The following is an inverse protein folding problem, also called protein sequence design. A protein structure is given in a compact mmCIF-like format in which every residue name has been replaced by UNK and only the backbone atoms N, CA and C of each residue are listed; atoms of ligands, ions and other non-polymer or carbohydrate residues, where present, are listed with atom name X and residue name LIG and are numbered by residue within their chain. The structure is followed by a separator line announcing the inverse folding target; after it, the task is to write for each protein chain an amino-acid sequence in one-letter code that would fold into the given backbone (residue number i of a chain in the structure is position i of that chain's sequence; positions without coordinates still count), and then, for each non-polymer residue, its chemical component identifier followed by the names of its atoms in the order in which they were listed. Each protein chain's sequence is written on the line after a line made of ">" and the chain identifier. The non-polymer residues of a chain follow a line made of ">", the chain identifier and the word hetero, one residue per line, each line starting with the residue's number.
data_IF_782857858946
#
_entry.id   IF_782857858946
#
_cell.length_a   1.000
_cell.length_b   1.000
_cell.length_c   1.000
_cell.angle_alpha   90.00
_cell.angle_beta   90.00
_cell.angle_gamma   90.00
#
_symmetry.space_group_name_H-M   'P 1'
#
loop_
_entity.id
_entity.type
_entity.pdbx_description
1 polymer ?
#
# COMPACT_ATOMS: atom_id res chain seq x y z
N UNK A 1 31.87 -30.09 -14.63
CA UNK A 1 30.31 -30.05 -14.72
C UNK A 1 30.08 -30.36 -16.32
N UNK A 2 29.30 -30.96 -16.74
CA UNK A 2 29.62 -32.19 -17.55
C UNK A 2 27.84 -32.30 -17.97
N UNK A 3 27.35 -32.13 -17.28
CA UNK A 3 25.42 -32.64 -17.20
C UNK A 3 24.65 -31.55 -16.65
N UNK A 4 23.47 -31.05 -16.78
CA UNK A 4 22.33 -30.21 -16.20
C UNK A 4 22.00 -30.76 -15.03
N UNK A 5 22.19 -32.01 -14.32
CA UNK A 5 22.37 -32.56 -13.21
C UNK A 5 23.51 -32.38 -12.01
N UNK A 6 24.79 -32.24 -12.42
CA UNK A 6 26.10 -31.26 -12.33
C UNK A 6 25.84 -30.04 -11.93
N UNK A 7 24.85 -29.20 -12.57
CA UNK A 7 24.98 -27.88 -12.25
C UNK A 7 24.04 -27.59 -11.57
N UNK A 8 22.71 -28.10 -11.62
CA UNK A 8 21.54 -28.05 -10.54
C UNK A 8 22.05 -28.44 -9.01
N UNK A 9 22.82 -29.40 -8.76
CA UNK A 9 23.65 -29.96 -8.08
C UNK A 9 24.32 -28.77 -7.03
N UNK A 10 25.33 -28.14 -7.99
CA UNK A 10 26.05 -27.32 -7.66
C UNK A 10 25.11 -25.85 -7.49
N UNK A 11 23.93 -25.83 -7.95
CA UNK A 11 23.95 -24.25 -7.81
C UNK A 11 22.51 -24.37 -6.56
N UNK A 12 22.14 -25.58 -6.05
CA UNK A 12 21.15 -26.15 -4.95
C UNK A 12 22.32 -26.19 -3.22
N UNK A 13 23.41 -26.50 -3.79
CA UNK A 13 24.59 -26.46 -3.00
C UNK A 13 25.11 -24.90 -2.82
N UNK A 14 25.07 -24.46 -3.41
CA UNK A 14 25.49 -22.93 -2.98
C UNK A 14 24.33 -22.48 -2.39
N UNK A 15 23.16 -22.18 -3.00
CA UNK A 15 22.38 -21.86 -2.75
C UNK A 15 22.43 -22.26 -1.10
N UNK A 16 21.93 -23.22 -0.53
CA UNK A 16 22.18 -23.62 0.82
C UNK A 16 23.35 -23.10 1.90
N UNK A 17 24.32 -23.39 1.01
CA UNK A 17 25.73 -23.11 2.05
C UNK A 17 25.87 -21.14 1.76
N UNK A 18 25.67 -20.74 1.03
CA UNK A 18 24.86 -19.00 1.48
C UNK A 18 24.33 -18.73 2.20
N UNK A 19 22.73 -19.48 2.21
CA UNK A 19 21.75 -19.15 4.07
C UNK A 19 22.72 -19.37 4.62
N UNK A 20 22.99 -20.77 4.97
CA UNK A 20 23.80 -21.02 5.97
C UNK A 20 24.14 -20.32 6.79
N UNK A 21 25.55 -19.59 5.83
CA UNK A 21 26.68 -18.51 5.98
C UNK A 21 25.69 -17.02 6.29
N UNK A 22 24.93 -16.91 5.97
CA UNK A 22 24.54 -15.48 6.01
C UNK A 22 23.39 -15.55 7.19
N UNK A 23 22.37 -16.87 7.72
CA UNK A 23 22.29 -17.35 8.70
C UNK A 23 22.71 -17.32 9.98
N UNK A 24 23.64 -17.94 10.05
CA UNK A 24 24.59 -18.22 11.69
C UNK A 24 25.05 -16.60 11.50
N UNK A 25 25.65 -15.93 10.73
CA UNK A 25 26.53 -14.87 10.97
C UNK A 25 25.06 -14.05 11.42
N UNK A 26 24.06 -14.07 10.82
CA UNK A 26 22.98 -13.45 11.25
C UNK A 26 22.47 -13.36 12.78
N UNK A 27 22.27 -15.05 13.17
CA UNK A 27 22.13 -15.46 14.63
C UNK A 27 23.11 -14.87 15.85
N UNK A 28 24.25 -14.85 15.42
CA UNK A 28 25.62 -14.48 15.99
C UNK A 28 25.68 -12.83 16.69
N UNK A 29 25.22 -12.38 15.19
CA UNK A 29 24.71 -10.80 15.58
C UNK A 29 23.40 -10.39 16.34
N UNK A 30 22.57 -10.93 16.36
CA UNK A 30 21.63 -10.68 17.31
C UNK A 30 21.95 -11.37 18.46
N UNK A 31 21.72 -12.29 18.78
CA UNK A 31 22.67 -13.22 20.02
C UNK A 31 23.36 -12.15 20.78
N UNK A 32 24.22 -11.24 19.83
CA UNK A 32 25.14 -10.48 20.49
C UNK A 32 24.61 -9.06 20.48
N UNK A 33 23.86 -8.40 19.88
CA UNK A 33 23.39 -7.08 20.39
C UNK A 33 22.52 -7.29 21.22
N UNK A 34 21.06 -7.88 20.58
CA UNK A 34 19.87 -8.33 21.36
C UNK A 34 19.80 -9.03 22.41
N UNK A 35 20.78 -10.21 22.41
CA UNK A 35 20.32 -11.31 23.39
C UNK A 35 19.19 -12.37 22.93
N UNK A 36 18.87 -11.81 21.80
CA UNK A 36 17.40 -12.85 21.24
C UNK A 36 18.17 -13.85 20.38
N UNK A 37 17.27 -14.61 20.23
CA UNK A 37 17.94 -16.04 19.30
C UNK A 37 17.15 -15.93 18.34
N UNK A 38 17.34 -15.38 16.55
CA UNK A 38 16.14 -15.30 15.95
C UNK A 38 15.65 -16.54 15.34
N UNK A 39 16.20 -17.55 15.33
CA UNK A 39 15.83 -19.05 15.59
C UNK A 39 14.13 -19.47 16.24
N UNK A 40 13.97 -18.68 17.35
CA UNK A 40 12.97 -18.40 18.31
C UNK A 40 11.96 -17.54 17.92
N UNK A 41 12.15 -16.92 16.82
CA UNK A 41 11.50 -15.50 15.97
C UNK A 41 10.63 -16.23 14.73
N UNK A 42 8.88 -16.15 14.38
CA UNK A 42 9.14 -17.02 13.35
C UNK A 42 9.28 -15.59 12.37
N UNK A 43 9.68 -14.41 11.95
CA UNK A 43 9.53 -13.41 11.12
C UNK A 43 10.58 -12.30 11.63
N UNK A 44 11.19 -11.46 11.07
CA UNK A 44 11.95 -10.53 11.22
C UNK A 44 11.57 -9.41 12.12
N UNK A 45 10.30 -8.75 11.73
CA UNK A 45 9.53 -7.71 12.73
C UNK A 45 9.24 -8.57 13.92
N UNK A 46 8.71 -10.16 14.01
CA UNK A 46 9.02 -10.19 15.81
C UNK A 46 10.46 -10.43 16.06
N UNK A 47 11.32 -10.44 15.37
CA UNK A 47 12.70 -10.33 16.06
C UNK A 47 12.75 -8.31 16.56
N UNK A 48 12.75 -8.04 15.59
CA UNK A 48 12.16 -6.59 15.80
C UNK A 48 11.86 -6.31 17.18
N UNK A 49 10.64 -6.58 17.17
CA UNK A 49 9.78 -5.97 18.07
C UNK A 49 10.29 -7.00 19.38
N UNK A 50 10.74 -7.72 19.45
CA UNK A 50 11.04 -8.72 20.72
C UNK A 50 12.18 -7.81 21.10
N UNK A 51 13.43 -7.78 20.51
CA UNK A 51 14.62 -6.75 20.64
C UNK A 51 14.03 -5.16 21.27
N UNK A 52 12.98 -4.71 20.26
CA UNK A 52 12.31 -3.29 21.16
C UNK A 52 12.48 -3.45 22.73
N UNK A 53 11.16 -4.12 22.79
CA UNK A 53 10.49 -4.42 23.92
C UNK A 53 11.63 -4.69 24.84
N UNK A 54 12.77 -5.46 24.50
CA UNK A 54 13.75 -6.04 25.62
C UNK A 54 14.81 -4.63 25.58
N UNK A 55 15.27 -4.07 25.15
CA UNK A 55 16.04 -2.52 24.50
C UNK A 55 15.28 -1.86 25.55
N UNK A 56 14.09 -1.35 25.45
CA UNK A 56 13.07 -0.35 26.46
C UNK A 56 13.23 -0.42 27.32
N UNK A 57 12.51 -2.26 27.61
CA UNK A 57 11.75 -2.06 29.03
C UNK A 57 10.70 -1.73 28.91
N UNK A 58 9.95 -0.95 28.16
CA UNK A 58 8.70 -0.60 27.96
C UNK A 58 7.80 -1.45 28.06
N UNK A 59 6.64 -1.31 28.89
CA UNK A 59 5.13 -2.33 29.23
C UNK A 59 4.41 -1.35 28.51
N UNK A 60 3.70 -2.00 27.36
CA UNK A 60 2.84 -1.80 26.51
C UNK A 60 1.28 -2.35 26.80
N UNK A 61 0.33 -1.57 27.15
CA UNK A 61 -0.72 -2.01 27.66
C UNK A 61 -1.68 -2.43 26.09
N UNK A 62 -2.25 -3.79 26.35
CA UNK A 62 -3.19 -4.03 25.61
C UNK A 62 -4.63 -3.43 25.56
N UNK A 63 -4.94 -2.91 24.04
CA UNK A 63 -6.52 -2.65 24.42
C UNK A 63 -7.55 -3.61 24.45
N UNK A 64 -8.14 -3.55 25.58
CA UNK A 64 -9.00 -4.42 26.01
C UNK A 64 -10.54 -4.30 25.54
N UNK A 65 -11.05 -2.68 25.44
CA UNK A 65 -12.07 -2.62 25.08
C UNK A 65 -12.08 -2.88 23.03
N UNK A 66 -13.27 -3.15 22.60
CA UNK A 66 -13.51 -3.72 21.23
C UNK A 66 -13.19 -2.05 21.11
N UNK A 67 -14.67 -1.21 21.20
CA UNK A 67 -14.71 -0.13 20.76
C UNK A 67 -13.55 0.71 20.52
N UNK A 68 -12.64 0.89 21.44
CA UNK A 68 -11.56 1.29 21.07
C UNK A 68 -10.26 0.86 20.62
N UNK A 69 -10.51 -0.65 20.56
CA UNK A 69 -9.74 -0.88 19.50
C UNK A 69 -10.46 -0.81 17.61
N UNK A 70 -11.75 -0.51 17.64
CA UNK A 70 -11.74 -0.39 16.39
C UNK A 70 -11.55 1.19 15.98
N UNK A 71 -12.08 1.91 17.17
CA UNK A 71 -11.68 3.62 16.88
C UNK A 71 -10.13 3.84 16.18
N UNK A 72 -9.10 3.19 17.08
CA UNK A 72 -7.93 3.33 16.96
C UNK A 72 -7.48 2.80 14.97
N UNK A 73 -8.19 1.52 14.92
CA UNK A 73 -8.31 0.78 13.50
C UNK A 73 -8.52 1.72 12.57
N UNK A 74 -9.53 2.27 12.64
CA UNK A 74 -10.31 3.33 11.96
C UNK A 74 -9.01 4.56 11.59
N UNK A 75 -8.70 4.97 12.55
CA UNK A 75 -7.73 5.80 12.82
C UNK A 75 -6.30 5.85 12.15
N UNK A 76 -5.93 4.44 11.73
CA UNK A 76 -4.45 4.06 11.36
C UNK A 76 -4.97 4.31 9.66
N UNK A 77 -3.56 5.00 9.04
CA UNK A 77 -2.95 5.60 7.70
C UNK A 77 -2.05 4.86 7.34
N UNK A 78 -1.73 5.06 5.87
CA UNK A 78 -0.40 4.10 5.33
C UNK A 78 0.50 5.32 5.16
N UNK A 79 1.46 5.30 4.52
CA UNK A 79 2.21 6.07 3.66
C UNK A 79 0.96 7.11 2.84
N UNK A 80 1.42 8.33 2.65
CA UNK A 80 0.65 8.87 1.79
C UNK A 80 1.60 9.16 0.62
N UNK A 81 0.62 8.51 -0.73
CA UNK A 81 1.65 8.69 -1.69
C UNK A 81 0.92 9.66 -2.66
N UNK A 82 1.42 10.16 -3.00
CA UNK A 82 0.34 11.25 -4.00
C UNK A 82 1.35 11.95 -5.35
N UNK A 83 1.28 12.20 -6.95
CA UNK A 83 1.16 12.84 -7.76
C UNK A 83 0.56 14.05 -8.42
N UNK A 84 1.11 14.70 -7.60
CA UNK A 84 0.95 16.03 -8.17
C UNK A 84 0.53 16.77 -9.64
N UNK A 85 1.91 16.35 -10.01
CA UNK A 85 2.07 16.63 -10.96
C UNK A 85 2.66 15.21 -12.14
N UNK A 86 1.99 15.13 -13.16
CA UNK A 86 2.13 13.77 -14.12
C UNK A 86 3.11 13.32 -15.02
N UNK A 87 3.68 15.04 -15.14
CA UNK A 87 5.24 15.05 -16.16
C UNK A 87 5.84 16.37 -15.76
N UNK A 88 7.21 16.43 -15.38
CA UNK A 88 8.31 17.18 -15.23
C UNK A 88 9.49 17.10 -16.13
N UNK A 89 9.93 18.32 -16.47
CA UNK A 89 10.90 17.86 -17.05
C UNK A 89 12.20 19.14 -16.85
N UNK A 90 13.30 19.10 -16.04
CA UNK A 90 14.25 20.14 -15.65
C UNK A 90 14.38 20.83 -17.60
N UNK A 91 14.85 22.01 -17.04
CA UNK A 91 15.58 23.14 -17.88
C UNK A 91 16.77 23.64 -17.77
N UNK A 92 17.97 23.02 -17.82
CA UNK A 92 19.04 23.30 -16.96
C UNK A 92 20.24 23.38 -17.61
N UNK A 93 21.37 24.34 -17.86
CA UNK A 93 22.43 24.51 -18.50
C UNK A 93 23.66 23.15 -18.57
N UNK A 94 23.33 22.17 -17.41
CA UNK A 94 23.92 21.19 -17.30
C UNK A 94 23.10 19.86 -18.24
N UNK A 95 21.87 19.59 -19.17
CA UNK A 95 21.59 19.05 -19.81
C UNK A 95 21.86 19.37 -21.11
N UNK A 96 22.21 18.49 -22.39
CA UNK A 96 22.39 18.52 -23.61
C UNK A 96 20.83 19.01 -24.39
N UNK A 97 19.62 18.88 -23.78
CA UNK A 97 18.79 19.31 -24.53
C UNK A 97 18.49 20.78 -24.24
N UNK A 98 19.25 21.30 -23.33
CA UNK A 98 18.75 22.88 -22.51
C UNK A 98 18.48 23.88 -23.75
N UNK A 99 17.45 24.66 -23.00
CA UNK A 99 16.98 25.75 -24.12
C UNK A 99 17.16 27.00 -23.06
N UNK A 100 18.26 28.12 -24.00
CA UNK A 100 18.11 29.26 -23.26
C UNK A 100 17.21 30.27 -23.56
N UNK A 101 16.14 30.08 -24.64
CA UNK A 101 14.63 30.95 -24.10
C UNK A 101 13.81 30.38 -23.17
N UNK A 102 14.05 29.45 -22.14
CA UNK A 102 13.29 28.82 -21.31
C UNK A 102 13.75 29.29 -19.86
N UNK A 103 13.31 29.32 -18.32
CA UNK A 103 13.65 29.36 -17.53
C UNK A 103 14.21 28.44 -17.50
N UNK A 104 15.46 28.75 -16.45
CA UNK A 104 16.07 27.38 -15.94
C UNK A 104 15.30 26.67 -14.73
N UNK A 105 15.22 25.13 -15.02
CA UNK A 105 14.26 24.69 -14.01
C UNK A 105 15.63 23.13 -13.57
N UNK A 106 15.31 23.04 -12.49
CA UNK A 106 15.98 21.91 -11.80
C UNK A 106 14.51 20.60 -10.77
N UNK A 107 14.96 19.73 -10.80
CA UNK A 107 14.41 18.84 -10.47
C UNK A 107 15.43 18.01 -9.23
N UNK A 108 14.72 18.11 -8.12
CA UNK A 108 15.41 17.65 -6.59
C UNK A 108 14.57 16.08 -6.39
N UNK A 109 15.24 15.54 -5.71
CA UNK A 109 15.23 14.20 -5.19
C UNK A 109 15.36 14.17 -3.40
N UNK A 110 14.36 14.25 -2.83
CA UNK A 110 14.76 14.39 -1.25
C UNK A 110 14.66 12.74 -0.71
N UNK A 111 14.85 12.35 0.04
CA UNK A 111 14.61 11.25 1.02
C UNK A 111 14.77 11.22 2.43
N UNK A 112 13.47 11.09 3.63
CA UNK A 112 14.09 11.12 4.42
C UNK A 112 14.39 10.01 5.09
N UNK A 113 15.75 9.58 5.94
CA UNK A 113 16.69 9.20 6.29
C UNK A 113 16.19 8.24 7.71
N UNK A 114 15.56 7.04 7.75
CA UNK A 114 14.70 6.34 8.67
C UNK A 114 13.58 7.33 9.19
N UNK A 115 12.57 7.39 8.50
CA UNK A 115 11.18 8.37 9.07
C UNK A 115 11.05 7.56 9.93
N UNK A 116 10.49 6.50 9.77
CA UNK A 116 9.62 5.71 10.62
C UNK A 116 10.31 5.97 11.96
N UNK A 117 11.48 5.64 12.09
CA UNK A 117 12.43 5.56 13.22
C UNK A 117 12.17 6.71 14.12
N UNK A 118 12.48 8.01 13.20
CA UNK A 118 12.39 9.33 13.96
C UNK A 118 11.10 9.46 14.58
N UNK A 119 10.03 9.11 13.76
CA UNK A 119 8.70 9.33 14.77
C UNK A 119 8.47 7.93 15.36
N UNK A 120 8.81 7.16 15.77
CA UNK A 120 9.01 6.19 16.94
C UNK A 120 9.60 6.51 17.98
N UNK A 121 10.69 7.61 17.78
CA UNK A 121 11.60 8.19 18.55
C UNK A 121 10.74 9.42 19.31
N UNK A 122 9.39 9.51 18.91
CA UNK A 122 8.55 11.01 19.68
C UNK A 122 7.93 10.13 20.45
N UNK A 123 7.20 10.67 21.43
CA UNK A 123 6.29 11.01 22.47
C UNK A 123 5.36 10.16 21.42
N UNK A 124 4.80 8.61 22.71
CA UNK A 124 3.78 7.63 22.08
C UNK A 124 3.09 7.00 22.74
N UNK A 125 1.84 6.76 22.49
CA UNK A 125 1.06 6.10 23.86
C UNK A 125 1.44 5.11 24.08
N UNK A 126 1.18 4.38 25.42
CA UNK A 126 1.99 3.21 25.94
C UNK A 126 1.01 2.43 26.66
N UNK A 127 0.42 3.27 27.78
CA UNK A 127 -0.76 2.87 28.64
C UNK A 127 -1.12 3.93 29.19
N UNK A 128 -2.46 3.18 30.23
CA UNK A 128 -3.98 3.75 30.96
C UNK A 128 -4.79 4.35 29.27
N UNK A 129 -5.16 3.43 28.72
CA UNK A 129 -6.06 3.99 27.73
C UNK A 129 -7.58 3.80 28.53
N UNK A 130 -7.82 5.28 28.23
CA UNK A 130 -9.29 5.68 28.96
C UNK A 130 -9.98 6.36 28.13
N UNK A 131 -11.30 6.53 27.83
CA UNK A 131 -12.85 7.05 27.60
C UNK A 131 -12.67 8.32 28.28
N UNK A 132 -13.05 9.71 27.70
CA UNK A 132 -13.25 11.21 28.29
C UNK A 132 -13.83 11.56 27.38
N UNK A 133 -14.74 12.14 28.66
CA UNK A 133 -15.81 13.04 27.73
C UNK A 133 -15.32 14.40 28.15
N UNK A 134 -14.14 14.94 28.41
CA UNK A 134 -13.77 16.00 29.15
C UNK A 134 -13.13 16.87 27.31
N UNK A 135 -14.17 18.09 28.03
CA UNK A 135 -13.77 19.40 26.69
C UNK A 135 -12.31 19.99 26.96
N UNK A 136 -11.42 19.12 26.13
CA UNK A 136 -9.91 19.40 25.66
C UNK A 136 -9.75 19.99 24.80
N UNK A 137 -9.06 21.25 25.13
CA UNK A 137 -8.47 22.22 23.94
C UNK A 137 -6.93 21.50 23.71
N UNK A 138 -7.47 21.05 22.65
CA UNK A 138 -6.29 19.95 21.81
C UNK A 138 -5.37 21.05 21.43
N UNK A 139 -5.31 22.20 20.69
CA UNK A 139 -4.92 23.42 19.97
C UNK A 139 -3.39 23.85 21.11
N UNK A 140 -4.30 23.76 22.94
CA UNK A 140 -2.72 23.81 23.70
C UNK A 140 -2.54 23.35 24.58
N UNK A 141 -2.52 21.55 23.70
CA UNK A 141 -1.79 20.28 24.21
C UNK A 141 -0.26 20.04 24.02
N UNK A 142 0.76 20.11 24.69
CA UNK A 142 1.93 19.53 23.87
C UNK A 142 2.19 18.93 23.63
N UNK A 143 3.05 18.64 22.30
CA UNK A 143 3.55 17.53 21.56
C UNK A 143 4.44 16.58 22.59
N UNK A 144 4.77 16.78 23.68
CA UNK A 144 5.46 16.07 25.02
C UNK A 144 4.56 16.04 26.25
N UNK A 145 3.62 15.88 25.96
CA UNK A 145 2.83 16.13 27.17
C UNK A 145 2.59 14.20 27.92
N UNK A 146 2.33 14.21 28.99
CA UNK A 146 2.98 12.63 29.78
C UNK A 146 0.74 12.01 29.01
N UNK A 147 0.23 12.73 28.93
CA UNK A 147 -0.95 12.18 28.70
C UNK A 147 -1.48 13.13 27.10
N UNK A 148 -1.53 11.92 26.44
CA UNK A 148 -1.78 12.00 24.88
C UNK A 148 -3.57 11.73 24.53
N UNK A 149 -3.93 12.67 23.23
CA UNK A 149 -5.29 12.45 23.25
C UNK A 149 -5.40 12.13 22.08
N UNK A 150 -6.88 11.21 21.80
CA UNK A 150 -7.04 10.62 20.17
C UNK A 150 -8.51 11.32 20.11
N UNK A 151 -8.83 12.27 19.26
CA UNK A 151 -10.16 12.76 18.84
C UNK A 151 -10.62 12.11 17.83
N UNK A 152 -11.93 11.99 17.69
CA UNK A 152 -12.87 11.80 16.78
C UNK A 152 -13.83 13.64 16.59
N UNK A 153 -13.49 14.19 15.65
CA UNK A 153 -14.08 15.59 15.20
C UNK A 153 -14.62 15.52 13.91
N UNK A 154 -15.71 16.29 13.77
CA UNK A 154 -16.18 17.29 12.41
C UNK A 154 -15.35 18.48 12.25
N UNK A 155 -14.65 18.25 10.79
CA UNK A 155 -13.90 19.22 10.26
C UNK A 155 -15.08 19.86 9.33
N UNK A 156 -14.80 21.03 9.20
CA UNK A 156 -14.96 22.33 8.15
C UNK A 156 -13.96 22.42 7.65
N UNK A 157 -13.83 21.98 5.98
CA UNK A 157 -12.83 22.70 4.87
C UNK A 157 -13.28 23.23 4.06
N UNK A 158 -12.90 24.60 4.54
CA UNK A 158 -13.14 25.83 3.51
C UNK A 158 -12.77 25.98 1.67
N UNK A 159 -13.64 26.15 0.95
CA UNK A 159 -13.69 25.98 -0.02
C UNK A 159 -12.27 26.68 -0.81
N UNK A 160 -11.84 28.38 -0.36
CA UNK A 160 -11.05 28.72 -0.57
C UNK A 160 -9.47 27.94 -0.68
N UNK A 161 -9.61 26.95 0.39
CA UNK A 161 -8.40 26.02 0.64
C UNK A 161 -8.00 25.29 -0.61
N UNK A 162 -9.19 24.68 -1.23
CA UNK A 162 -9.18 23.25 -1.89
C UNK A 162 -8.60 23.59 -3.10
N UNK A 163 -8.03 24.33 -3.83
CA UNK A 163 -7.29 24.44 -4.96
C UNK A 163 -5.66 24.36 -4.24
N UNK A 164 -5.85 25.58 -2.95
CA UNK A 164 -4.09 25.37 -2.64
C UNK A 164 -3.61 24.04 -1.98
N UNK A 165 -4.15 23.17 -1.34
CA UNK A 165 -4.17 21.96 -0.91
C UNK A 165 -4.37 20.69 -1.96
N UNK A 166 -4.72 21.23 -3.16
CA UNK A 166 -4.93 20.04 -4.26
C UNK A 166 -3.71 19.24 -4.22
N UNK A 167 -2.43 19.39 -3.79
CA UNK A 167 -1.74 18.69 -3.63
C UNK A 167 -0.90 17.68 -2.94
N UNK A 168 -1.98 18.46 -1.84
CA UNK A 168 -1.60 17.29 -0.11
C UNK A 168 -2.80 17.77 0.49
N UNK A 169 -3.94 16.96 0.26
CA UNK A 169 -5.48 17.33 1.02
C UNK A 169 -4.90 16.51 2.55
N UNK A 170 -5.39 17.72 3.11
CA UNK A 170 -5.39 17.45 5.02
C UNK A 170 -6.71 16.81 5.15
N UNK A 171 -6.08 15.91 6.40
CA UNK A 171 -6.77 14.86 6.87
C UNK A 171 -8.41 13.84 5.78
N UNK A 172 -7.18 13.32 5.10
CA UNK A 172 -7.84 11.90 4.15
C UNK A 172 -8.63 10.78 4.78
N UNK A 173 -10.15 10.27 4.68
CA UNK A 173 -10.86 10.00 5.32
C UNK A 173 -10.72 8.50 4.28
N UNK A 174 -10.41 7.44 4.48
CA UNK A 174 -10.62 6.12 3.80
C UNK A 174 -12.55 5.85 3.58
N UNK A 175 -13.00 6.37 2.28
CA UNK A 175 -14.70 6.42 1.93
C UNK A 175 -14.66 5.03 1.05
N UNK A 176 -15.27 4.07 1.23
CA UNK A 176 -16.12 3.44 0.33
C UNK A 176 -16.75 4.31 -0.51
N UNK A 177 -16.57 4.43 -1.86
CA UNK A 177 -17.40 5.05 -2.96
C UNK A 177 -18.40 4.22 -3.41
N UNK A 178 -19.92 4.59 -2.77
CA UNK A 178 -20.85 3.62 -3.42
C UNK A 178 -21.97 4.48 -4.71
N UNK A 179 -21.94 5.57 -4.17
CA UNK A 179 -22.50 6.68 -5.43
C UNK A 179 -21.46 6.97 -7.05
N UNK A 180 -22.82 6.78 -7.60
CA UNK A 180 -22.02 6.85 -9.38
C UNK A 180 -21.69 8.57 -9.80
N UNK A 181 -21.80 9.43 -8.67
CA UNK A 181 -21.91 10.95 -9.24
C UNK A 181 -20.40 11.29 -8.63
N UNK A 182 -19.60 10.04 -7.89
CA UNK A 182 -18.19 10.39 -7.55
C UNK A 182 -17.09 10.25 -8.67
N UNK A 183 -17.85 8.58 -9.03
CA UNK A 183 -17.37 8.18 -10.68
C UNK A 183 -16.90 9.32 -11.81
N UNK A 184 -17.90 10.21 -11.97
CA UNK A 184 -18.10 11.32 -13.02
C UNK A 184 -16.72 11.90 -13.26
N UNK A 185 -16.33 12.93 -11.96
CA UNK A 185 -14.82 13.52 -12.23
C UNK A 185 -13.71 12.28 -11.94
N UNK A 186 -13.56 11.50 -11.67
CA UNK A 186 -12.54 10.39 -11.22
C UNK A 186 -13.17 10.03 -13.31
N UNK A 187 -13.75 9.83 -13.74
CA UNK A 187 -13.56 9.23 -14.47
C UNK A 187 -13.03 10.26 -15.76
N UNK A 188 -13.26 11.80 -15.63
CA UNK A 188 -11.75 12.53 -16.09
C UNK A 188 -10.93 12.50 -16.20
N UNK A 189 -9.84 11.84 -15.11
CA UNK A 189 -8.51 11.81 -15.28
C UNK A 189 -8.06 10.56 -15.44
N UNK A 190 -8.56 9.20 -15.19
CA UNK A 190 -8.63 7.71 -15.47
C UNK A 190 -8.09 8.00 -16.77
N UNK A 191 -7.08 7.89 -17.46
CA UNK A 191 -5.74 7.68 -18.75
C UNK A 191 -6.27 5.94 -19.06
N UNK A 192 -7.08 5.03 -17.92
CA UNK A 192 -7.28 3.84 -18.53
C UNK A 192 -8.68 3.73 -19.35
N UNK A 193 -8.70 3.44 -20.46
CA UNK A 193 -10.02 3.33 -21.40
C UNK A 193 -10.95 2.24 -20.19
N UNK A 194 -12.05 2.46 -20.51
CA UNK A 194 -12.96 1.45 -19.60
C UNK A 194 -12.87 0.20 -19.45
N UNK A 195 -12.47 -0.40 -20.27
CA UNK A 195 -11.60 -1.77 -20.92
C UNK A 195 -11.12 -2.09 -19.60
N UNK A 196 -9.62 -1.77 -19.45
CA UNK A 196 -8.67 -1.81 -18.48
C UNK A 196 -9.13 -1.89 -16.96
N UNK A 197 -10.27 -0.87 -16.42
CA UNK A 197 -10.93 -1.00 -15.07
C UNK A 197 -11.77 -1.75 -14.89
N UNK A 198 -12.44 -2.59 -15.70
CA UNK A 198 -13.32 -3.79 -15.91
C UNK A 198 -12.00 -4.78 -15.59
N UNK A 199 -11.10 -5.15 -16.20
CA UNK A 199 -10.10 -6.26 -16.19
C UNK A 199 -9.50 -6.20 -14.48
N UNK A 200 -9.29 -4.52 -13.85
CA UNK A 200 -9.06 -4.57 -12.59
C UNK A 200 -9.87 -5.03 -11.41
N UNK A 201 -11.29 -4.69 -11.58
CA UNK A 201 -12.17 -4.98 -11.05
C UNK A 201 -12.69 -6.33 -11.09
N UNK A 202 -12.12 -7.07 -11.93
CA UNK A 202 -12.39 -8.48 -12.03
C UNK A 202 -11.15 -9.43 -12.05
N UNK A 203 -10.04 -9.00 -12.88
CA UNK A 203 -8.84 -9.81 -12.13
C UNK A 203 -8.48 -9.98 -10.89
N UNK A 204 -9.03 -10.25 -10.01
CA UNK A 204 -8.66 -11.36 -8.89
C UNK A 204 -8.86 -12.64 -8.77
N UNK A 205 -9.79 -13.03 -9.51
CA UNK A 205 -10.77 -14.51 -9.16
C UNK A 205 -10.08 -15.16 -10.16
N UNK A 206 -9.22 -16.30 -9.74
CA UNK A 206 -8.75 -17.26 -10.51
C UNK A 206 -9.73 -18.18 -11.49
N UNK A 207 -9.89 -18.90 -12.39
CA UNK A 207 -10.69 -19.53 -13.28
C UNK A 207 -11.88 -20.58 -12.33
N UNK A 208 -11.07 -20.69 -11.33
CA UNK A 208 -11.32 -21.48 -10.41
C UNK A 208 -12.22 -21.05 -8.92
N UNK A 209 -11.71 -19.61 -8.79
CA UNK A 209 -12.13 -18.67 -7.94
C UNK A 209 -13.84 -18.24 -8.47
N UNK A 210 -13.80 -18.37 -9.59
CA UNK A 210 -14.99 -17.48 -10.29
C UNK A 210 -16.19 -18.97 -10.73
N UNK A 211 -15.71 -19.73 -10.89
CA UNK A 211 -16.71 -21.20 -10.62
C UNK A 211 -17.05 -21.27 -9.44
N UNK A 212 -16.31 -21.39 -8.54
CA UNK A 212 -16.67 -21.65 -6.69
C UNK A 212 -17.78 -20.48 -6.15
N UNK A 213 -17.20 -19.37 -6.55
CA UNK A 213 -18.37 -18.29 -6.32
C UNK A 213 -19.82 -18.24 -6.86
N UNK A 214 -19.86 -18.51 -7.97
CA UNK A 214 -20.77 -19.03 -9.00
C UNK A 214 -21.70 -20.00 -7.81
N UNK A 215 -20.81 -21.02 -7.76
CA UNK A 215 -22.06 -22.40 -6.78
C UNK A 215 -22.49 -21.63 -5.78
N UNK A 216 -21.67 -20.91 -4.41
CA UNK A 216 -22.38 -19.82 -3.58
C UNK A 216 -23.48 -19.28 -3.71
N UNK A 217 -23.42 -18.63 -4.61
CA UNK A 217 -24.00 -17.30 -5.12
C UNK A 217 -25.99 -18.15 -5.94
N UNK A 218 -25.70 -19.56 -5.80
CA UNK A 218 -26.77 -20.10 -6.51
C UNK A 218 -27.87 -20.00 -5.48
N UNK A 219 -28.67 -19.21 -5.46
CA UNK A 219 -30.21 -19.87 -4.73
C UNK A 219 -30.89 -20.58 -5.00
N UNK A 220 -30.56 -21.25 -6.38
CA UNK A 220 -31.75 -22.48 -6.12
C UNK A 220 -31.39 -23.99 -6.06
N UNK A 221 -29.97 -24.11 -5.22
CA UNK A 221 -29.72 -25.33 -4.77
C UNK A 221 -29.12 -25.42 -3.57
N UNK A 222 -29.60 -26.58 -2.78
CA UNK A 222 -29.49 -26.58 -1.61
C UNK A 222 -28.02 -26.88 -1.33
N UNK A 223 -27.68 -26.45 0.15
CA UNK A 223 -26.28 -26.57 0.41
C UNK A 223 -25.35 -28.22 0.35
N UNK A 224 -25.97 -29.31 0.23
CA UNK A 224 -25.41 -30.49 -0.18
C UNK A 224 -25.20 -30.70 -1.12
N UNK A 225 -25.63 -30.31 -2.70
CA UNK A 225 -25.22 -30.05 -3.67
C UNK A 225 -24.39 -28.57 -3.75
N UNK A 226 -24.30 -27.82 -3.38
CA UNK A 226 -23.33 -26.82 -3.37
C UNK A 226 -22.11 -27.46 -2.82
N UNK A 227 -21.59 -28.35 -1.80
CA UNK A 227 -20.84 -29.14 -1.37
C UNK A 227 -19.75 -29.86 -2.57
N UNK A 228 -21.27 -30.74 -2.79
CA UNK A 228 -20.73 -31.64 -3.77
C UNK A 228 -20.14 -31.03 -5.47
N UNK A 229 -20.52 -29.99 -5.55
CA UNK A 229 -20.01 -29.78 -6.76
C UNK A 229 -18.56 -28.58 -6.55
N UNK A 230 -18.87 -28.25 -5.59
CA UNK A 230 -17.69 -27.31 -4.82
C UNK A 230 -16.40 -28.35 -4.90
N UNK A 231 -16.57 -29.62 -4.24
CA UNK A 231 -15.65 -30.77 -3.82
C UNK A 231 -14.83 -30.88 -5.56
N UNK A 232 -16.46 -31.62 -6.71
CA UNK A 232 -15.92 -31.90 -7.93
C UNK A 232 -14.83 -30.99 -7.98
N UNK A 233 -15.09 -29.76 -8.39
CA UNK A 233 -14.16 -28.62 -9.13
C UNK A 233 -12.66 -28.42 -8.58
N UNK A 234 -12.93 -28.82 -7.00
CA UNK A 234 -11.55 -28.82 -6.14
C UNK A 234 -10.80 -29.84 -7.02
N UNK A 235 -11.43 -31.46 -6.91
CA UNK A 235 -10.89 -31.78 -7.45
C UNK A 235 -9.95 -32.23 -8.60
N UNK A 236 -10.67 -31.63 -9.58
CA UNK A 236 -10.31 -30.91 -10.93
C UNK A 236 -8.82 -30.47 -11.05
N UNK A 237 -8.62 -29.31 -10.04
CA UNK A 237 -7.68 -28.15 -10.06
C UNK A 237 -6.98 -28.96 -9.08
N UNK A 238 -7.20 -29.14 -8.16
CA UNK A 238 -5.60 -29.57 -7.10
C UNK A 238 -6.21 -31.71 -7.14
N UNK A 239 -4.65 -32.53 -7.55
CA UNK A 239 -4.76 -33.56 -7.95
C UNK A 239 -4.43 -34.39 -6.35
N UNK A 240 -5.52 -34.22 -5.03
CA UNK A 240 -5.57 -35.20 -3.85
C UNK A 240 -5.95 -36.15 -4.06
N UNK A 241 -5.84 -37.32 -3.23
CA UNK A 241 -6.42 -38.84 -3.25
C UNK A 241 -7.25 -38.96 -2.33
N UNK A 242 -8.50 -38.53 -2.40
CA UNK A 242 -9.41 -38.70 -1.49
C UNK A 242 -10.19 -39.48 -1.76
N UNK A 243 -11.38 -40.55 -1.51
CA UNK A 243 -11.93 -41.76 -0.62
C UNK A 243 -12.83 -41.65 -1.97
N UNK A 244 -13.14 -43.04 -3.10
CA UNK A 244 -13.96 -42.93 -3.90
C UNK A 244 -15.65 -42.76 -4.00
N UNK A 245 -16.12 -41.70 -3.16
CA UNK A 245 -17.62 -41.81 -3.30
C UNK A 245 -18.33 -40.73 -3.41
N UNK A 246 -18.71 -40.10 -4.39
CA UNK A 246 -20.01 -38.95 -4.99
C UNK A 246 -20.09 -39.14 -6.60
N UNK A 247 -21.54 -39.68 -7.05
CA UNK A 247 -22.04 -39.59 -7.96
C UNK A 247 -21.86 -38.83 -8.94
N UNK A 248 -21.48 -39.36 -10.57
CA UNK A 248 -20.55 -38.63 -11.30
C UNK A 248 -22.18 -38.16 -12.46
N UNK A 249 -23.55 -37.46 -11.87
CA UNK A 249 -24.46 -37.48 -12.64
C UNK A 249 -25.04 -36.35 -13.09
N UNK A 250 -23.73 -35.48 -12.85
CA UNK A 250 -24.78 -33.67 -12.50
C UNK A 250 -24.07 -33.24 -13.64
N UNK A 251 -24.35 -32.52 -14.83
CA UNK A 251 -23.43 -31.92 -16.00
C UNK A 251 -23.71 -30.53 -15.77
N UNK A 252 -22.06 -30.18 -16.52
CA UNK A 252 -21.97 -28.61 -16.49
C UNK A 252 -22.42 -27.86 -17.51
N UNK A 253 -22.97 -26.57 -16.85
CA UNK A 253 -23.78 -25.57 -18.21
C UNK A 253 -22.93 -25.09 -19.20
N UNK A 254 -22.39 -25.25 -20.10
CA UNK A 254 -22.03 -25.48 -21.89
C UNK A 254 -22.14 -23.52 -22.32
N UNK A 255 -21.24 -22.64 -22.03
CA UNK A 255 -21.25 -21.37 -22.75
C UNK A 255 -19.76 -21.02 -23.42
N UNK A 256 -19.97 -20.78 -24.72
CA UNK A 256 -19.16 -20.64 -25.65
C UNK A 256 -18.82 -19.11 -25.49
N UNK A 257 -17.60 -18.42 -25.61
CA UNK A 257 -16.87 -17.46 -25.71
C UNK A 257 -16.28 -16.93 -27.29
N UNK A 258 -16.66 -15.69 -27.69
CA UNK A 258 -16.13 -15.09 -28.77
C UNK A 258 -14.80 -14.05 -28.79
N UNK A 259 -13.96 -14.64 -29.36
CA UNK A 259 -12.45 -13.37 -29.61
C UNK A 259 -13.03 -13.01 -30.37
N UNK A 260 -13.00 -11.42 -30.10
CA UNK A 260 -12.57 -10.47 -31.20
C UNK A 260 -11.13 -10.09 -31.64
N UNK A 261 -11.16 -9.77 -32.41
CA UNK A 261 -9.18 -9.78 -33.44
C UNK A 261 -8.46 -8.49 -33.02
N UNK A 262 -7.35 -8.17 -33.03
CA UNK A 262 -6.43 -7.07 -33.00
C UNK A 262 -6.12 -6.64 -33.59
N UNK A 263 -6.80 -6.26 -34.36
CA UNK A 263 -6.24 -5.00 -35.91
C UNK A 263 -7.00 -3.54 -35.86
N UNK A 264 -7.69 -3.03 -35.02
CA UNK A 264 -8.39 -1.96 -34.50
C UNK A 264 -7.60 -1.28 -34.14
N UNK A 265 -6.01 -1.75 -33.13
CA UNK A 265 -5.82 -0.64 -31.92
C UNK A 265 -4.62 0.34 -32.83
N UNK A 266 -4.58 0.60 -34.27
CA UNK A 266 -3.47 1.49 -34.31
C UNK A 266 -3.76 2.70 -35.07
N UNK A 267 -5.21 3.15 -35.14
CA UNK A 267 -5.96 4.18 -35.52
C UNK A 267 -6.17 5.12 -34.90
N UNK A 268 -5.95 5.02 -33.96
CA UNK A 268 -6.30 6.30 -32.57
C UNK A 268 -5.16 7.04 -31.91
N UNK A 269 -4.03 7.21 -32.25
CA UNK A 269 -3.18 7.73 -31.32
C UNK A 269 -2.52 9.05 -32.10
N UNK A 270 -3.27 9.81 -32.77
CA UNK A 270 -2.71 11.06 -33.76
C UNK A 270 -4.45 11.76 -33.35
N UNK A 271 -4.33 12.63 -32.41
CA UNK A 271 -4.87 14.03 -32.57
C UNK A 271 -4.84 15.27 -31.35
N UNK A 272 -4.13 16.53 -31.77
CA UNK A 272 -4.25 17.88 -31.04
C UNK A 272 -4.58 18.37 -29.62
N UNK A 273 -4.60 17.48 -28.71
CA UNK A 273 -4.37 18.47 -27.36
C UNK A 273 -3.81 19.28 -26.90
N UNK A 274 -2.35 19.12 -27.10
CA UNK A 274 -1.20 19.55 -26.59
C UNK A 274 -0.53 21.00 -26.69
N UNK A 275 -1.67 22.07 -27.43
CA UNK A 275 -1.71 23.16 -27.32
C UNK A 275 -1.98 24.21 -26.25
N UNK A 276 -3.07 23.80 -25.10
CA UNK A 276 -3.77 24.84 -24.54
C UNK A 276 -3.09 24.84 -22.95
N UNK A 277 -2.42 23.62 -22.81
CA UNK A 277 -1.22 23.85 -20.95
C UNK A 277 -0.49 24.32 -21.15
N UNK A 278 0.13 25.62 -21.66
CA UNK A 278 0.68 26.48 -22.26
C UNK A 278 0.99 27.87 -21.23
N UNK A 279 -0.62 28.13 -20.91
CA UNK A 279 -0.95 29.53 -20.31
C UNK A 279 -1.00 30.01 -19.07
N UNK A 280 -0.78 28.74 -18.22
CA UNK A 280 -0.84 28.74 -16.53
C UNK A 280 -0.12 29.25 -15.94
N UNK A 281 1.38 28.73 -16.24
CA UNK A 281 2.82 29.20 -15.37
C UNK A 281 3.33 30.15 -15.30
N UNK A 282 2.57 31.22 -14.94
CA UNK A 282 3.30 32.66 -14.56
C UNK A 282 2.36 32.98 -12.91
N UNK A 283 2.54 32.24 -12.04
CA UNK A 283 3.09 33.24 -10.68
C UNK A 283 4.11 31.90 -9.15
N UNK A 284 4.47 32.80 -8.65
CA UNK A 284 5.71 32.73 -7.96
C UNK A 284 5.85 31.70 -6.57
N UNK A 285 6.25 31.03 -6.12
CA UNK A 285 6.65 30.87 -4.87
C UNK A 285 8.15 31.15 -4.11
N UNK A 286 8.58 31.68 -3.74
CA UNK A 286 9.33 32.55 -2.97
C UNK A 286 10.66 31.33 -2.22
N UNK A 287 11.75 31.04 -2.63
CA UNK A 287 12.83 30.09 -2.04
C UNK A 287 13.58 30.41 -0.52
N UNK A 288 13.19 31.43 -0.16
CA UNK A 288 13.29 31.80 1.15
C UNK A 288 13.07 31.76 2.53
N UNK A 289 11.35 30.87 2.76
CA UNK A 289 11.15 30.20 3.42
C UNK A 289 11.55 28.65 3.77
N UNK A 290 12.05 28.29 2.79
CA UNK A 290 12.58 26.70 3.17
C UNK A 290 14.17 26.37 3.94
N UNK A 291 15.05 27.55 3.66
CA UNK A 291 16.01 27.83 3.82
C UNK A 291 16.06 27.74 5.75
N UNK A 292 15.11 28.51 5.96
CA UNK A 292 15.01 28.74 7.84
C UNK A 292 14.50 27.25 9.00
N UNK A 293 13.54 26.62 7.91
CA UNK A 293 13.25 25.00 8.75
C UNK A 293 14.69 24.22 8.39
N UNK A 294 15.45 24.20 7.78
CA UNK A 294 16.14 22.95 7.58
C UNK A 294 17.46 23.53 8.12
N UNK A 295 17.25 25.00 9.21
CA UNK A 295 18.54 24.87 9.76
C UNK A 295 17.94 24.38 11.23
N UNK A 296 16.79 24.31 11.36
CA UNK A 296 16.15 24.11 12.94
C UNK A 296 16.41 22.60 13.11
N UNK A 297 15.87 21.57 11.91
CA UNK A 297 16.06 20.14 11.87
C UNK A 297 17.58 19.36 11.97
N UNK A 298 18.19 20.24 12.08
CA UNK A 298 19.68 19.67 12.01
C UNK A 298 20.02 19.14 13.43
N UNK A 299 20.52 17.96 14.27
CA UNK A 299 20.96 17.72 15.05
C UNK A 299 22.20 18.89 15.55
N UNK A 300 22.35 19.23 16.61
CA UNK A 300 23.67 19.68 17.12
C UNK A 300 24.38 18.08 17.58
N UNK A 301 25.84 18.82 17.13
CA UNK A 301 26.83 17.30 17.97
C UNK A 301 26.60 17.86 19.20
#
# INVERSE_FOLDING_TARGET
>A
MHTLGDYHDLYVTVDVLLLSDIFENFRTLCQNYYKIDPCHTYTAPGLAWQACLKMTKVRLELLTDIDMHLFIEKGIRGGVAMISHRYAKANNAYLSNYDSSLPSSYIIYLDANNLYGWAMSQHLPTHDFSWTDEDVNFMNVPDDSEIGYIFEVDLEYPDELHDLHNCYPLAPEKIELYHPSFMEHSKKFVLLPEERLQNFVSEQLSELDEKMQSILQNKNMNDSEKVTLYLQILRKYVNFPFPKEINEDMQEPQMEFKNSNAEDLKSVILNEDSKEALGFIKQETSAKNIEQEIEKSAPKK
#
